data_IF_039080566586
#
_entry.id   IF_039080566586
#
_cell.length_a   1.000
_cell.length_b   1.000
_cell.length_c   1.000
_cell.angle_alpha   90.00
_cell.angle_beta   90.00
_cell.angle_gamma   90.00
#
_symmetry.space_group_name_H-M   'P 1'
#
loop_
_entity.id
_entity.type
_entity.pdbx_description
1 polymer ?
#
# COMPACT_ATOMS: atom_id res chain seq x y z
N UNK A 1 -5.47 10.07 21.57
CA UNK A 1 -4.58 10.25 21.98
C UNK A 1 -3.52 10.05 21.29
N UNK A 2 -3.37 10.20 21.41
CA UNK A 2 -2.02 9.83 21.05
C UNK A 2 -1.17 10.24 22.01
N UNK A 3 -0.29 9.83 22.00
CA UNK A 3 0.69 10.61 23.14
C UNK A 3 0.69 11.72 22.05
N UNK A 4 1.26 12.72 23.33
CA UNK A 4 1.52 13.91 22.66
C UNK A 4 3.11 13.70 22.08
N UNK A 5 2.45 15.01 20.44
CA UNK A 5 3.83 14.34 19.88
C UNK A 5 4.02 13.53 18.97
N UNK A 6 3.00 12.30 18.98
CA UNK A 6 2.95 11.38 17.73
C UNK A 6 1.87 11.93 16.78
N UNK A 7 2.78 11.56 15.32
CA UNK A 7 1.88 12.19 14.42
C UNK A 7 2.41 11.14 13.59
N UNK A 8 1.23 10.78 12.30
CA UNK A 8 1.09 9.56 11.22
C UNK A 8 0.95 10.31 10.21
N UNK A 9 1.56 10.06 8.83
CA UNK A 9 1.80 10.26 8.00
C UNK A 9 0.75 9.05 7.34
N UNK A 10 -0.48 9.56 6.53
CA UNK A 10 -1.51 8.89 5.68
C UNK A 10 -1.41 8.98 4.30
N UNK A 11 -1.01 8.27 3.46
CA UNK A 11 -0.63 8.44 1.77
C UNK A 11 -1.87 7.12 1.50
N UNK A 12 -2.51 7.97 0.67
CA UNK A 12 -3.70 7.46 -0.24
C UNK A 12 -3.88 7.92 -1.84
N UNK A 13 -4.09 6.97 -2.62
CA UNK A 13 -4.15 7.39 -3.55
C UNK A 13 -5.64 8.07 -4.07
N UNK A 14 -5.47 9.08 -5.01
CA UNK A 14 -6.91 9.79 -5.16
C UNK A 14 -7.35 9.04 -6.15
N UNK A 15 -6.94 8.20 -6.81
CA UNK A 15 -7.74 7.23 -7.68
C UNK A 15 -8.15 5.90 -7.41
N UNK A 16 -8.34 5.85 -5.98
CA UNK A 16 -8.84 4.39 -5.25
C UNK A 16 -10.14 5.36 -4.49
N UNK A 17 -11.20 5.46 -5.20
CA UNK A 17 -12.19 6.20 -4.44
C UNK A 17 -13.23 5.24 -3.70
N UNK A 18 -12.30 3.65 -3.58
CA UNK A 18 -13.89 2.54 -2.64
C UNK A 18 -12.81 2.23 -1.66
N UNK A 19 -11.78 3.23 -1.01
CA UNK A 19 -11.46 2.64 0.36
C UNK A 19 -12.81 2.67 1.36
N UNK A 20 -12.99 1.71 1.85
CA UNK A 20 -13.89 1.14 3.16
C UNK A 20 -13.48 1.65 4.24
N UNK A 21 -14.31 2.16 5.15
CA UNK A 21 -14.57 2.85 6.82
C UNK A 21 -13.40 1.42 7.55
N UNK A 22 -13.46 0.32 7.13
CA UNK A 22 -12.57 -0.70 7.59
C UNK A 22 -11.13 -0.51 7.44
N UNK A 23 -10.52 -0.68 6.46
CA UNK A 23 -9.29 -0.07 5.72
C UNK A 23 -8.77 1.02 6.67
N UNK A 24 -9.62 2.10 6.68
CA UNK A 24 -8.78 3.38 6.90
C UNK A 24 -9.12 3.44 8.57
N UNK A 25 -9.62 2.36 9.26
CA UNK A 25 -9.53 2.06 10.57
C UNK A 25 -8.46 1.50 11.34
N UNK A 26 -8.53 0.09 10.22
CA UNK A 26 -7.58 -0.65 10.40
C UNK A 26 -6.09 -0.41 10.24
N UNK A 27 -5.90 0.64 9.60
CA UNK A 27 -4.65 1.63 9.07
C UNK A 27 -4.28 2.27 10.37
N UNK A 28 -4.90 2.94 11.30
CA UNK A 28 -5.51 3.61 12.20
C UNK A 28 -4.37 3.00 13.12
N UNK A 29 -5.37 1.58 13.51
CA UNK A 29 -5.21 1.09 14.56
C UNK A 29 -3.53 0.36 14.69
N UNK A 30 -3.17 0.12 13.46
CA UNK A 30 -2.22 -0.72 12.94
C UNK A 30 -0.69 0.04 13.24
N UNK A 31 -0.91 1.33 12.64
CA UNK A 31 0.21 2.39 12.42
C UNK A 31 0.25 2.87 14.53
N UNK A 32 -0.84 2.56 14.97
CA UNK A 32 -0.63 3.16 16.26
C UNK A 32 -0.04 2.08 17.22
N UNK A 33 -0.19 0.84 16.45
CA UNK A 33 0.31 -0.53 17.27
C UNK A 33 1.74 -0.75 16.76
N UNK A 34 1.76 -0.87 15.36
CA UNK A 34 2.96 -1.36 15.12
C UNK A 34 4.25 -0.17 14.44
N UNK A 35 3.48 1.31 14.52
CA UNK A 35 4.40 1.99 13.84
C UNK A 35 4.28 2.26 12.15
N UNK A 36 4.10 1.34 11.41
CA UNK A 36 3.94 1.09 9.61
C UNK A 36 2.81 0.48 9.47
N UNK A 37 2.38 0.35 8.29
CA UNK A 37 1.29 -0.28 7.57
C UNK A 37 0.93 -0.49 6.59
N UNK A 38 0.85 -1.20 5.56
CA UNK A 38 0.45 -0.84 4.23
C UNK A 38 -0.94 -1.77 3.61
N UNK A 39 -1.82 -1.50 3.17
CA UNK A 39 -2.97 -2.10 2.95
C UNK A 39 -2.73 -3.04 1.53
N UNK A 40 -2.90 -4.04 1.50
CA UNK A 40 -2.71 -4.93 0.28
C UNK A 40 -3.60 -6.29 0.74
N UNK A 41 -3.70 -6.72 -0.90
CA UNK A 41 -4.29 -8.23 -0.88
C UNK A 41 -3.69 -9.16 -1.62
N UNK A 42 -4.14 -10.53 -1.28
CA UNK A 42 -3.21 -11.38 -1.50
C UNK A 42 -3.39 -11.69 -3.15
N UNK A 43 -2.54 -12.03 -3.67
CA UNK A 43 -2.34 -12.38 -5.23
C UNK A 43 -3.23 -13.24 -5.68
N UNK A 44 -3.80 -13.53 -6.84
CA UNK A 44 -4.93 -14.55 -7.28
C UNK A 44 -4.07 -15.19 -8.46
N UNK A 45 -2.98 -14.17 -9.23
CA UNK A 45 -2.99 -14.82 -10.58
C UNK A 45 -1.08 -14.83 -10.29
N UNK A 46 -0.65 -15.99 -10.85
CA UNK A 46 0.51 -16.32 -10.68
C UNK A 46 1.26 -15.17 -11.23
N UNK A 47 2.11 -14.79 -10.35
CA UNK A 47 3.07 -13.15 -10.65
C UNK A 47 4.80 -14.41 -11.60
N UNK A 48 5.20 -13.77 -12.49
CA UNK A 48 6.24 -13.74 -12.93
C UNK A 48 7.13 -12.56 -12.99
N UNK A 49 8.50 -12.81 -12.88
CA UNK A 49 9.25 -11.70 -12.56
C UNK A 49 10.19 -12.22 -14.66
N UNK A 50 10.82 -10.75 -14.88
CA UNK A 50 11.43 -10.32 -15.82
C UNK A 50 12.06 -9.45 -15.91
N UNK A 51 12.95 -9.86 -16.57
CA UNK A 51 14.59 -8.35 -16.45
C UNK A 51 14.30 -7.85 -17.56
N UNK A 52 13.87 -8.53 -18.48
CA UNK A 52 14.06 -8.06 -20.16
C UNK A 52 12.73 -7.80 -20.59
N UNK A 53 11.44 -8.08 -19.90
CA UNK A 53 10.34 -8.15 -20.72
C UNK A 53 10.14 -8.87 -21.60
N UNK A 54 10.96 -10.08 -21.98
CA UNK A 54 10.74 -10.99 -23.21
C UNK A 54 11.07 -12.51 -22.37
N UNK A 55 11.56 -12.70 -21.43
CA UNK A 55 12.14 -13.87 -21.43
C UNK A 55 11.60 -14.12 -19.43
N UNK A 56 10.70 -15.03 -18.83
CA UNK A 56 10.88 -14.68 -17.32
C UNK A 56 11.67 -15.46 -16.75
N UNK A 57 12.16 -14.35 -15.79
CA UNK A 57 13.68 -15.61 -14.62
C UNK A 57 13.10 -15.70 -13.80
N UNK A 58 12.40 -15.56 -13.19
CA UNK A 58 11.50 -16.17 -12.18
C UNK A 58 10.16 -15.96 -11.82
N UNK A 59 9.27 -17.17 -11.09
CA UNK A 59 8.30 -17.36 -11.13
C UNK A 59 8.14 -17.48 -9.35
N UNK A 60 7.71 -16.12 -8.39
CA UNK A 60 7.65 -16.20 -7.13
C UNK A 60 6.70 -17.20 -6.21
N UNK A 61 6.76 -18.07 -5.15
CA UNK A 61 5.66 -18.32 -5.00
C UNK A 61 4.72 -16.93 -4.62
N UNK A 62 3.36 -17.96 -5.25
CA UNK A 62 2.44 -17.03 -4.85
C UNK A 62 1.79 -17.38 -3.62
N UNK A 63 1.83 -17.33 -3.09
CA UNK A 63 1.21 -17.84 -1.21
C UNK A 63 1.90 -16.89 -0.40
N UNK A 64 3.06 -16.39 -1.17
CA UNK A 64 3.93 -14.86 -0.43
C UNK A 64 3.99 -13.87 -1.35
N UNK A 65 2.90 -13.60 -2.16
CA UNK A 65 2.71 -12.67 -2.85
C UNK A 65 1.78 -11.85 -2.49
N UNK A 66 1.75 -10.42 -2.58
CA UNK A 66 0.33 -9.66 -2.23
C UNK A 66 0.46 -8.22 -3.00
N UNK A 67 -0.63 -7.85 -3.66
CA UNK A 67 -0.95 -6.40 -4.51
C UNK A 67 -0.80 -5.41 -3.36
N UNK A 68 0.05 -4.64 -3.81
CA UNK A 68 0.13 -3.27 -2.91
C UNK A 68 -1.13 -2.25 -3.20
N UNK A 69 -1.74 -2.23 -1.99
CA UNK A 69 -2.60 -1.15 -2.26
C UNK A 69 -2.29 0.85 -1.71
N UNK A 70 -3.13 1.31 -1.34
CA UNK A 70 -3.44 2.26 -0.01
C UNK A 70 -4.36 2.56 0.47
N UNK A 71 -4.56 3.17 1.64
CA UNK A 71 -3.67 4.08 2.11
C UNK A 71 -2.71 3.35 2.56
N UNK A 72 -1.48 3.74 3.00
CA UNK A 72 -0.38 3.11 3.88
C UNK A 72 0.20 4.43 5.00
N UNK A 73 0.39 3.92 6.11
CA UNK A 73 0.32 4.77 7.70
C UNK A 73 1.52 4.79 8.16
N UNK A 74 1.96 5.67 8.85
CA UNK A 74 3.46 5.34 9.33
C UNK A 74 3.40 6.85 10.04
N UNK A 75 4.32 6.22 11.18
CA UNK A 75 4.67 7.29 12.28
C UNK A 75 5.33 8.16 11.94
N UNK A 76 5.05 9.52 11.94
CA UNK A 76 5.86 10.39 10.93
C UNK A 76 7.43 10.94 11.15
N UNK A 77 7.69 10.80 12.63
CA UNK A 77 8.68 10.84 13.40
C UNK A 77 9.70 9.88 12.78
N UNK A 78 9.37 8.68 12.43
CA UNK A 78 10.21 7.39 12.57
C UNK A 78 10.28 7.68 10.60
N UNK A 79 9.51 7.84 10.06
CA UNK A 79 9.44 8.30 8.73
C UNK A 79 10.69 9.04 8.10
N UNK A 80 10.79 10.14 8.91
CA UNK A 80 11.76 11.16 8.65
C UNK A 80 12.56 10.67 9.41
N UNK A 81 13.01 10.04 10.40
CA UNK A 81 14.78 9.50 10.78
C UNK A 81 15.08 8.59 9.26
N UNK A 82 13.93 7.30 8.87
CA UNK A 82 14.68 7.09 7.98
C UNK A 82 14.81 7.81 6.88
N UNK A 83 14.15 8.44 6.01
CA UNK A 83 14.54 9.37 5.32
C UNK A 83 15.80 10.37 5.22
N UNK A 84 16.42 10.67 6.77
CA UNK A 84 17.70 11.46 6.79
C UNK A 84 18.44 10.23 6.97
N UNK A 85 18.46 9.58 7.06
CA UNK A 85 19.45 8.47 6.75
C UNK A 85 19.66 7.54 5.22
N UNK A 86 18.63 7.96 4.22
CA UNK A 86 19.08 7.95 3.20
C UNK A 86 20.49 8.44 2.16
N UNK A 87 20.83 7.64 1.39
CA UNK A 87 21.80 8.48 0.73
C UNK A 87 21.32 9.50 -0.29
N UNK A 88 22.14 10.09 -0.96
CA UNK A 88 21.18 10.98 -2.16
C UNK A 88 20.82 10.29 -3.59
N UNK A 89 21.45 9.16 -3.50
CA UNK A 89 21.12 8.32 -4.25
C UNK A 89 19.90 7.09 -4.46
N UNK A 90 20.08 7.11 -3.04
CA UNK A 90 18.79 6.12 -2.17
C UNK A 90 17.61 6.96 -2.20
N UNK A 91 17.80 8.20 -2.11
CA UNK A 91 16.49 9.37 -2.40
C UNK A 91 15.84 9.48 -3.59
N UNK A 92 16.77 8.90 -4.36
CA UNK A 92 16.16 9.35 -5.85
C UNK A 92 15.86 7.89 -6.48
N UNK A 93 15.73 6.77 -5.93
CA UNK A 93 15.34 5.53 -5.99
C UNK A 93 14.40 5.43 -5.09
N UNK A 94 14.42 5.58 -3.99
CA UNK A 94 13.30 5.18 -3.11
C UNK A 94 12.09 6.03 -2.38
N UNK A 95 11.10 6.27 -3.50
CA UNK A 95 10.21 7.24 -3.91
C UNK A 95 8.86 6.54 -2.26
N UNK A 96 8.61 5.17 -2.24
CA UNK A 96 7.53 4.45 -1.83
C UNK A 96 7.77 4.55 -0.06
N UNK A 97 7.31 5.41 1.08
CA UNK A 97 7.68 5.09 2.32
C UNK A 97 7.58 3.30 2.64
N UNK A 98 6.62 2.41 2.34
CA UNK A 98 7.18 1.02 2.44
C UNK A 98 7.91 0.90 2.49
N UNK A 99 8.80 0.51 1.16
CA UNK A 99 10.30 0.29 0.68
C UNK A 99 11.28 1.13 1.63
N UNK A 100 11.22 2.46 1.89
CA UNK A 100 12.27 3.14 2.60
C UNK A 100 12.46 1.92 3.98
N UNK A 101 11.30 1.75 4.75
CA UNK A 101 10.96 1.25 6.07
C UNK A 101 11.69 -0.26 5.90
N UNK A 102 10.90 -1.27 4.74
CA UNK A 102 11.58 -2.29 4.58
C UNK A 102 13.14 -2.41 4.05
N UNK A 103 13.47 -1.52 3.55
CA UNK A 103 15.25 -1.52 3.33
C UNK A 103 16.01 -1.32 4.23
N UNK A 104 15.62 -0.25 5.38
CA UNK A 104 16.22 -0.06 6.63
C UNK A 104 15.69 -0.67 7.45
N UNK A 105 15.15 -2.39 7.65
CA UNK A 105 14.73 -3.60 8.36
C UNK A 105 14.01 -3.10 9.12
N UNK A 106 12.78 -2.28 9.22
CA UNK A 106 11.79 -1.87 9.89
C UNK A 106 10.69 -2.92 9.55
N UNK A 107 9.53 -3.11 10.18
CA UNK A 107 8.36 -4.07 9.59
C UNK A 107 7.77 -3.09 9.20
N UNK A 108 6.60 -3.20 8.00
CA UNK A 108 5.44 -3.14 8.06
C UNK A 108 4.58 -3.88 7.80
N UNK A 109 3.33 -3.58 8.26
CA UNK A 109 2.49 -4.73 8.77
C UNK A 109 1.53 -4.59 8.00
N UNK A 110 0.46 -5.57 7.36
CA UNK A 110 -0.43 -5.76 6.36
C UNK A 110 -1.64 -5.45 6.98
N UNK A 111 -1.98 -4.38 6.18
CA UNK A 111 -4.07 -4.23 6.56
C UNK A 111 -4.30 -5.05 5.24
N UNK A 112 -5.74 -6.09 5.50
CA UNK A 112 -6.08 -6.94 4.63
C UNK A 112 -7.13 -5.60 3.91
N UNK A 113 -6.33 -5.54 2.63
CA UNK A 113 -7.52 -4.53 1.72
C UNK A 113 -8.61 -5.32 1.45
N UNK A 114 -9.19 -4.61 0.39
CA UNK A 114 -10.26 -5.92 -0.72
C UNK A 114 -10.68 -5.31 -1.80
N UNK A 115 -10.62 -6.10 -2.52
CA UNK A 115 -10.56 -6.15 -4.49
C UNK A 115 -11.20 -5.23 -5.14
N UNK A 116 -12.24 -5.02 -4.52
CA UNK A 116 -13.07 -3.67 -4.71
C UNK A 116 -12.04 -2.27 -4.43
N UNK A 117 -11.25 -1.88 -3.57
CA UNK A 117 -10.39 -0.84 -3.68
C UNK A 117 -9.26 -0.65 -4.84
N UNK A 118 -10.11 -0.61 -5.89
CA UNK A 118 -9.14 -0.25 -7.05
C UNK A 118 -8.39 1.08 -7.61
N UNK A 119 -7.63 0.72 -7.88
CA UNK A 119 -6.62 1.89 -8.74
C UNK A 119 -7.56 2.08 -10.09
N UNK A 120 -7.99 3.66 -10.14
CA UNK A 120 -8.63 3.87 -11.71
C UNK A 120 -7.27 4.33 -12.41
N UNK A 121 -6.88 3.12 -13.43
CA UNK A 121 -5.72 3.69 -14.30
C UNK A 121 -6.14 3.53 -15.66
N UNK A 122 -7.10 2.42 -16.43
CA UNK A 122 -7.32 2.77 -17.81
C UNK A 122 -8.68 2.72 -17.39
N UNK A 123 -8.84 2.27 -18.63
CA UNK A 123 -10.78 2.81 -19.39
C UNK A 123 -11.17 1.66 -18.74
N UNK A 124 -10.89 0.45 -18.63
CA UNK A 124 -11.67 -0.61 -18.18
C UNK A 124 -11.80 -0.38 -16.74
N UNK A 125 -11.15 0.56 -16.06
CA UNK A 125 -11.19 0.54 -14.48
C UNK A 125 -12.77 1.47 -14.14
N UNK A 126 -12.68 2.45 -14.94
CA UNK A 126 -14.04 3.12 -15.41
C UNK A 126 -14.99 2.52 -15.30
N UNK A 127 -14.90 1.57 -16.17
CA UNK A 127 -16.56 0.55 -16.16
C UNK A 127 -16.64 0.04 -15.09
N UNK A 128 -15.64 -0.55 -14.21
CA UNK A 128 -15.72 -1.48 -12.57
C UNK A 128 -16.46 -0.26 -11.63
N UNK A 129 -15.48 0.49 -12.14
CA UNK A 129 -15.89 1.67 -11.10
C UNK A 129 -17.56 1.59 -11.79
N UNK A 130 -17.87 1.91 -12.30
CA UNK A 130 -19.29 2.53 -12.52
C UNK A 130 -20.04 1.09 -12.14
N UNK A 131 -19.80 0.52 -12.14
CA UNK A 131 -20.51 -1.16 -11.73
C UNK A 131 -20.88 -0.90 -10.29
N UNK A 132 -19.17 -0.43 -9.39
CA UNK A 132 -19.08 -0.80 -8.09
C UNK A 132 -20.37 0.36 -7.55
N UNK A 133 -20.40 1.07 -8.18
CA UNK A 133 -20.85 2.82 -8.07
C UNK A 133 -22.87 2.41 -8.19
N UNK A 134 -23.25 1.83 -9.12
CA UNK A 134 -24.53 1.32 -9.47
C UNK A 134 -25.21 0.27 -8.21
N UNK A 135 -24.44 -0.81 -7.80
CA UNK A 135 -24.17 -1.86 -6.78
C UNK A 135 -24.29 -1.20 -5.57
N UNK A 136 -23.88 -0.39 -4.95
CA UNK A 136 -24.36 0.63 -3.99
C UNK A 136 -25.70 1.19 -3.70
N UNK A 137 -26.19 2.16 -5.29
CA UNK A 137 -27.28 2.81 -4.79
C UNK A 137 -28.08 1.62 -4.55
N UNK A 138 -27.82 0.14 -5.48
CA UNK A 138 -29.17 -0.22 -5.30
C UNK A 138 -29.32 -0.94 -3.93
N UNK A 139 -28.35 -1.11 -3.33
CA UNK A 139 -28.25 -1.34 -1.94
C UNK A 139 -28.88 -0.68 -0.86
#
# INVERSE_FOLDING_TARGET
SRGLGDVYKRQHDSVRPFVTHRIIEENIRYAQEYGACDTAVAATDTIVQSEDGKVISSVPDRSKMYQGQTPQTFRLKKLKSLYESLTDEEKKILTDAAKIFVMKGEDVYLVEGEVSNIKITYPYDLRVAETLIQSEQED
#
